data_IF_888197961607
#
_entry.id   IF_888197961607
#
_cell.length_a   1.000
_cell.length_b   1.000
_cell.length_c   1.000
_cell.angle_alpha   90.00
_cell.angle_beta   90.00
_cell.angle_gamma   90.00
#
_symmetry.space_group_name_H-M   'P 1'
#
loop_
_entity.id
_entity.type
_entity.pdbx_description
1 polymer ?
#
# COMPACT_ATOMS: atom_id res chain seq x y z
N UNK A 1 -12.96 5.46 -26.72
CA UNK A 1 -12.62 6.42 -26.21
C UNK A 1 -12.95 6.47 -24.48
N UNK A 2 -14.29 6.90 -24.02
CA UNK A 2 -14.24 7.16 -22.43
C UNK A 2 -14.26 5.66 -22.16
N UNK A 3 -14.81 4.45 -22.22
CA UNK A 3 -14.23 3.37 -21.44
C UNK A 3 -13.32 2.77 -21.74
N UNK A 4 -12.36 3.26 -23.02
CA UNK A 4 -10.91 2.85 -22.90
C UNK A 4 -9.95 3.72 -22.12
N UNK A 5 -10.76 5.09 -21.64
CA UNK A 5 -9.83 5.76 -20.89
C UNK A 5 -10.17 5.33 -19.35
N UNK A 6 -11.17 4.67 -19.06
CA UNK A 6 -11.61 5.07 -17.70
C UNK A 6 -10.69 3.16 -17.37
N UNK A 7 -10.57 2.33 -18.37
CA UNK A 7 -9.96 1.02 -18.05
C UNK A 7 -8.48 1.04 -17.37
N UNK A 8 -8.17 2.17 -18.89
CA UNK A 8 -6.74 2.08 -18.38
C UNK A 8 -6.27 3.03 -16.71
N UNK A 9 -6.98 4.03 -16.34
CA UNK A 9 -7.23 4.07 -15.03
C UNK A 9 -7.20 3.10 -13.48
N UNK A 10 -8.26 2.17 -13.96
CA UNK A 10 -8.39 1.28 -13.08
C UNK A 10 -7.23 0.46 -13.40
N UNK A 11 -6.55 0.12 -14.15
CA UNK A 11 -5.63 -0.73 -14.84
C UNK A 11 -4.44 -0.43 -13.99
N UNK A 12 -4.02 0.86 -13.74
CA UNK A 12 -2.96 1.41 -13.37
C UNK A 12 -3.13 1.68 -11.78
N UNK A 13 -4.43 1.94 -11.45
CA UNK A 13 -4.68 2.21 -10.05
C UNK A 13 -4.50 0.13 -9.13
N UNK A 14 -4.76 -0.86 -9.95
CA UNK A 14 -4.56 -1.55 -9.17
C UNK A 14 -3.45 -2.17 -9.59
N UNK A 15 -2.24 -1.82 -10.66
CA UNK A 15 -1.26 -2.14 -10.46
C UNK A 15 0.03 -1.69 -9.44
N UNK A 16 -1.02 -0.16 -8.65
CA UNK A 16 0.10 0.67 -7.86
C UNK A 16 -0.15 0.17 -6.34
N UNK A 17 1.05 -0.80 -6.10
CA UNK A 17 1.24 -1.24 -4.92
C UNK A 17 1.04 -0.67 -3.93
N UNK A 18 1.36 0.34 -3.40
CA UNK A 18 1.69 1.92 -2.22
C UNK A 18 0.36 1.94 -2.26
N UNK A 19 -0.75 2.02 -2.92
CA UNK A 19 -2.53 2.29 -3.10
C UNK A 19 -2.80 1.39 -2.80
N UNK A 20 -2.80 0.37 -3.52
CA UNK A 20 -3.40 -1.45 -2.86
C UNK A 20 -3.16 -1.58 -1.93
N UNK A 21 -2.39 -1.45 -1.20
CA UNK A 21 -1.90 -1.55 0.35
C UNK A 21 -2.77 -0.56 1.48
N UNK A 22 -2.54 0.28 1.13
CA UNK A 22 -2.90 1.84 1.74
C UNK A 22 -4.49 1.45 1.62
N UNK A 23 -5.35 0.81 0.58
CA UNK A 23 -7.03 0.70 0.77
C UNK A 23 -7.13 -1.18 1.31
N UNK A 24 -6.20 -1.77 1.04
CA UNK A 24 -6.38 -3.08 2.23
C UNK A 24 -5.88 -2.62 3.55
N UNK A 25 -5.12 -1.67 4.21
CA UNK A 25 -5.09 -1.30 5.35
C UNK A 25 -6.17 -0.14 5.69
N UNK A 26 -6.88 0.01 5.13
CA UNK A 26 -8.44 0.77 5.26
C UNK A 26 -7.96 2.68 5.88
N UNK A 27 -6.69 2.74 5.08
CA UNK A 27 -6.33 4.15 5.30
C UNK A 27 -7.27 5.18 5.59
N UNK A 28 -7.77 5.36 4.70
CA UNK A 28 -8.92 6.31 4.12
C UNK A 28 -10.34 6.31 5.44
N UNK A 29 -9.80 5.13 6.24
CA UNK A 29 -11.28 4.73 7.16
C UNK A 29 -12.05 4.10 6.79
N UNK A 30 -13.51 3.57 7.64
CA UNK A 30 -14.31 3.24 7.24
C UNK A 30 -15.06 2.82 5.94
N UNK A 31 -15.20 3.80 5.30
CA UNK A 31 -14.95 4.38 3.61
C UNK A 31 -14.22 4.15 2.81
N UNK A 32 -13.29 3.52 3.06
CA UNK A 32 -12.08 3.39 2.09
C UNK A 32 -12.09 3.06 1.02
N UNK A 33 -12.96 1.90 0.78
CA UNK A 33 -13.74 1.45 -0.21
C UNK A 33 -14.11 2.10 -1.53
N UNK A 34 -15.12 2.95 -0.61
CA UNK A 34 -15.85 4.32 -1.37
C UNK A 34 -15.17 5.23 -1.66
N UNK A 35 -14.28 5.66 -1.19
CA UNK A 35 -13.20 6.65 -1.71
C UNK A 35 -12.55 6.02 -2.54
N UNK A 36 -12.23 4.93 -2.61
CA UNK A 36 -11.18 4.56 -3.34
C UNK A 36 -12.14 4.13 -5.23
N UNK A 37 -13.46 4.08 -5.15
CA UNK A 37 -14.12 4.05 -6.21
C UNK A 37 -14.29 5.48 -6.97
N UNK A 38 -14.47 6.66 -5.66
CA UNK A 38 -14.52 7.90 -5.99
C UNK A 38 -13.54 8.24 -6.37
N UNK A 39 -12.44 8.15 -5.84
CA UNK A 39 -10.96 8.42 -6.35
C UNK A 39 -10.90 7.93 -7.98
N UNK A 40 -10.90 6.98 -8.32
CA UNK A 40 -10.55 6.71 -9.73
C UNK A 40 -11.52 7.40 -10.49
N UNK A 41 -12.82 7.81 -10.44
CA UNK A 41 -13.86 8.52 -10.87
C UNK A 41 -12.93 10.16 -11.34
N UNK A 42 -12.61 10.48 -10.23
CA UNK A 42 -12.27 11.81 -10.12
C UNK A 42 -11.05 11.93 -10.82
N UNK A 43 -9.91 11.08 -10.53
CA UNK A 43 -8.59 11.01 -11.11
C UNK A 43 -8.92 11.00 -13.02
N UNK A 44 -9.97 9.85 -12.92
CA UNK A 44 -9.76 10.09 -14.68
C UNK A 44 -10.67 11.30 -15.37
N UNK A 45 -11.53 11.97 -14.68
CA UNK A 45 -12.24 13.25 -15.38
C UNK A 45 -10.73 14.56 -15.52
N UNK A 46 -10.37 14.24 -13.98
CA UNK A 46 -9.54 15.42 -14.25
C UNK A 46 -8.22 15.38 -14.94
N UNK A 47 -7.95 14.45 -15.00
CA UNK A 47 -6.80 14.17 -16.12
C UNK A 47 -7.55 14.34 -17.92
N UNK A 48 -8.72 13.46 -17.54
CA UNK A 48 -8.93 13.53 -18.96
C UNK A 48 -9.91 15.24 -19.43
N UNK A 49 -10.00 16.18 -18.43
CA UNK A 49 -10.62 17.41 -18.93
C UNK A 49 -9.29 18.13 -18.76
N UNK A 50 -8.54 17.95 -18.03
CA UNK A 50 -6.99 18.89 -17.81
C UNK A 50 -6.44 18.92 -19.08
N UNK A 51 -6.01 20.25 -19.70
CA UNK A 51 -5.23 20.36 -20.73
C UNK A 51 -3.38 20.70 -20.59
N UNK A 52 -2.80 20.27 -21.16
CA UNK A 52 -0.96 20.32 -20.83
C UNK A 52 -0.77 20.36 -19.44
N UNK A 53 -1.82 19.60 -19.07
CA UNK A 53 -0.93 18.84 -17.73
C UNK A 53 0.69 17.89 -17.66
N UNK A 54 1.36 18.91 -16.57
CA UNK A 54 2.30 18.25 -16.49
C UNK A 54 2.37 17.51 -15.38
N UNK A 55 3.34 16.15 -15.84
CA UNK A 55 3.45 15.00 -14.21
C UNK A 55 3.27 15.47 -13.49
N UNK A 56 4.46 16.77 -13.06
CA UNK A 56 4.66 17.55 -11.63
C UNK A 56 3.20 18.13 -11.16
N UNK A 57 2.51 18.53 -11.71
CA UNK A 57 1.14 18.99 -11.39
C UNK A 57 0.17 17.96 -10.84
N UNK A 58 0.23 17.20 -11.37
CA UNK A 58 -0.62 15.77 -11.25
C UNK A 58 -0.26 15.32 -10.25
N UNK A 59 0.89 14.74 -10.10
CA UNK A 59 1.46 14.44 -8.54
C UNK A 59 1.15 15.07 -7.71
N UNK A 60 1.94 16.30 -7.23
CA UNK A 60 0.84 17.04 -6.21
C UNK A 60 -0.14 16.94 -6.27
N UNK A 61 -1.42 16.84 -7.21
CA UNK A 61 -2.72 16.86 -6.79
C UNK A 61 -3.01 15.29 -6.47
N UNK A 62 -2.25 14.55 -7.08
CA UNK A 62 -2.56 13.04 -6.72
C UNK A 62 -2.10 13.03 -4.96
N UNK A 63 -0.91 13.39 -4.94
CA UNK A 63 -0.63 13.47 -3.46
C UNK A 63 -1.13 14.17 -2.02
N UNK A 64 -1.85 15.54 -2.97
CA UNK A 64 -2.91 16.14 -1.54
C UNK A 64 -4.48 14.92 -1.48
N UNK A 65 -4.74 14.46 -2.94
CA UNK A 65 -5.77 13.66 -2.30
C UNK A 65 -5.61 12.73 -1.44
N UNK A 66 -4.55 11.58 -1.76
CA UNK A 66 -3.87 10.48 -1.02
C UNK A 66 -3.83 11.42 0.26
N UNK A 67 -3.05 12.47 0.96
CA UNK A 67 -3.21 12.91 2.01
C UNK A 67 -4.72 13.21 3.03
N UNK A 68 -5.16 14.21 2.34
CA UNK A 68 -6.84 14.62 2.78
C UNK A 68 -7.61 13.38 2.68
N UNK A 69 -7.55 12.46 2.19
CA UNK A 69 -8.92 11.22 1.88
C UNK A 69 -8.29 10.03 2.45
N UNK A 70 -7.26 9.74 2.34
CA UNK A 70 -6.65 8.12 2.44
C UNK A 70 -5.64 8.27 3.83
N UNK A 71 -5.33 9.52 4.68
CA UNK A 71 -4.12 9.50 5.03
C UNK A 71 -2.91 9.04 4.53
N UNK A 72 -2.95 9.53 3.65
CA UNK A 72 -1.57 8.38 2.93
C UNK A 72 -0.36 9.57 1.94
N UNK A 73 0.62 8.97 2.71
CA UNK A 73 2.10 9.68 2.00
C UNK A 73 2.97 8.96 1.35
N UNK A 74 3.00 8.72 -0.23
CA UNK A 74 3.92 8.27 -0.28
C UNK A 74 5.56 8.62 -1.20
N UNK A 75 6.33 8.37 -0.45
CA UNK A 75 7.87 8.97 -0.54
C UNK A 75 8.61 8.27 -1.49
N UNK A 76 8.25 7.06 -2.32
CA UNK A 76 9.02 6.25 -3.15
C UNK A 76 8.93 6.44 -4.47
N UNK A 77 8.69 7.52 -4.72
CA UNK A 77 8.34 7.78 -6.57
C UNK A 77 7.09 6.91 -7.06
N UNK A 78 6.65 6.37 -6.88
CA UNK A 78 5.38 6.04 -7.22
C UNK A 78 3.99 6.61 -7.83
N UNK A 79 4.18 7.98 -7.03
CA UNK A 79 3.17 9.16 -7.65
C UNK A 79 3.13 9.34 -8.96
N UNK A 80 4.78 9.83 -9.37
CA UNK A 80 5.36 10.25 -10.33
C UNK A 80 5.08 9.54 -11.51
N UNK A 81 5.15 8.48 -10.89
CA UNK A 81 5.47 6.98 -12.17
C UNK A 81 3.95 6.85 -12.11
N UNK A 82 2.60 6.93 -11.61
CA UNK A 82 1.61 7.21 -11.77
C UNK A 82 1.13 8.23 -12.49
N UNK A 83 1.48 9.27 -12.34
CA UNK A 83 1.12 10.68 -13.29
C UNK A 83 1.69 10.38 -14.30
N UNK A 84 3.49 9.95 -14.70
CA UNK A 84 3.49 9.86 -16.09
C UNK A 84 2.67 8.74 -16.97
N UNK A 85 2.46 7.54 -16.19
CA UNK A 85 1.58 6.54 -17.08
C UNK A 85 0.54 7.14 -17.50
N UNK A 86 0.03 7.61 -16.71
CA UNK A 86 -1.30 8.13 -16.89
C UNK A 86 -1.62 9.21 -18.20
N UNK A 87 -0.70 10.25 -18.32
CA UNK A 87 -0.35 11.01 -19.10
C UNK A 87 0.02 10.68 -20.73
N UNK A 88 0.98 9.64 -20.43
CA UNK A 88 1.36 8.58 -21.65
C UNK A 88 0.24 8.05 -22.36
N UNK A 89 -1.05 7.39 -21.43
CA UNK A 89 -2.02 6.56 -21.87
C UNK A 89 -3.19 7.10 -22.75
N UNK A 90 -3.10 8.34 -21.81
CA UNK A 90 -3.82 9.98 -22.69
C UNK A 90 -3.44 10.18 -23.76
N UNK A 91 -1.89 10.15 -23.83
CA UNK A 91 -1.41 10.36 -25.25
C UNK A 91 -1.55 9.45 -26.82
N UNK A 92 -1.34 7.83 -26.15
CA UNK A 92 -1.68 6.98 -27.20
C UNK A 92 -3.62 6.84 -27.40
N UNK A 93 -4.10 7.36 -26.32
CA UNK A 93 -5.26 7.10 -26.73
C UNK A 93 -5.94 7.97 -27.64
N UNK A 94 -5.54 9.64 -27.59
CA UNK A 94 -5.80 10.55 -28.15
C UNK A 94 -4.66 10.38 -29.83
N UNK A 95 -4.16 9.57 -29.93
CA UNK A 95 -3.06 9.16 -31.12
C UNK A 95 -3.82 7.94 -31.84
N UNK A 96 -4.74 7.77 -31.29
CA UNK A 96 -4.95 6.09 -31.62
C UNK A 96 -3.63 4.82 -31.78
N UNK A 97 -3.30 4.74 -30.79
CA UNK A 97 -2.07 4.00 -30.38
C UNK A 97 -2.24 2.55 -30.02
N UNK A 98 -3.47 2.25 -30.11
CA UNK A 98 -4.10 0.87 -29.52
C UNK A 98 -2.95 0.10 -28.86
N UNK A 99 -2.20 -0.47 -30.19
CA UNK A 99 -1.09 -1.54 -29.78
C UNK A 99 -0.28 -0.61 -28.56
N UNK A 100 -0.01 -0.02 -28.19
CA UNK A 100 1.02 0.50 -27.72
C UNK A 100 0.54 0.50 -26.24
N UNK A 101 -0.65 0.94 -26.10
CA UNK A 101 -1.34 0.69 -25.10
C UNK A 101 -1.88 -0.66 -24.45
N UNK A 102 -2.13 -1.00 -25.14
CA UNK A 102 -2.51 -2.43 -24.93
C UNK A 102 -1.66 -3.58 -24.47
N UNK A 103 -0.24 -3.37 -25.20
CA UNK A 103 0.97 -3.60 -24.58
C UNK A 103 1.87 -3.09 -23.17
N UNK A 104 1.28 -1.68 -23.06
CA UNK A 104 1.68 -1.18 -21.62
C UNK A 104 1.28 -2.38 -20.68
N UNK A 105 -0.69 -1.83 -20.56
CA UNK A 105 -1.41 -2.50 -19.95
C UNK A 105 -1.12 -3.98 -19.66
N UNK A 106 -0.51 -4.92 -20.24
CA UNK A 106 -0.15 -6.01 -20.72
C UNK A 106 1.18 -6.13 -19.70
N UNK A 107 1.62 -5.66 -18.97
CA UNK A 107 3.17 -5.50 -18.76
C UNK A 107 2.99 -5.08 -17.36
N UNK A 108 1.90 -4.41 -16.80
CA UNK A 108 1.50 -4.19 -15.64
C UNK A 108 1.26 -5.72 -15.08
N UNK A 109 1.92 -5.59 -13.26
CA UNK A 109 1.33 -6.56 -12.88
C UNK A 109 -0.22 -6.81 -12.57
N UNK A 110 -0.83 -7.97 -12.50
CA UNK A 110 -2.08 -8.57 -12.24
C UNK A 110 -2.01 -7.82 -10.94
N UNK A 111 -3.85 -7.65 -10.57
CA UNK A 111 -4.58 -7.54 -9.32
C UNK A 111 -3.92 -8.40 -8.02
N UNK A 112 -4.01 -9.63 -8.41
CA UNK A 112 -3.77 -10.73 -7.88
C UNK A 112 -2.39 -10.53 -7.29
N UNK A 113 -2.01 -10.45 -8.14
CA UNK A 113 0.26 -9.96 -7.85
C UNK A 113 0.38 -9.37 -7.43
N UNK A 114 -0.25 -8.28 -7.24
CA UNK A 114 0.06 -7.11 -6.24
C UNK A 114 -1.04 -7.73 -4.91
N UNK A 115 -1.83 -8.44 -4.65
CA UNK A 115 -2.54 -8.99 -3.22
C UNK A 115 -0.96 -9.90 -2.66
N UNK A 116 -0.49 -10.62 -3.64
CA UNK A 116 0.08 -11.74 -2.99
C UNK A 116 1.70 -11.16 -2.85
N UNK A 117 2.20 -10.05 -3.16
CA UNK A 117 3.10 -9.12 -3.33
C UNK A 117 2.84 -8.39 -1.56
N UNK A 118 1.78 -8.01 -1.08
CA UNK A 118 1.26 -7.71 0.15
C UNK A 118 1.39 -8.84 1.52
N UNK A 119 1.20 -9.50 1.23
CA UNK A 119 0.71 -11.31 1.92
C UNK A 119 2.17 -11.56 2.19
N UNK A 120 2.77 -11.58 0.76
CA UNK A 120 4.64 -12.39 1.52
C UNK A 120 5.35 -11.68 2.46
N UNK A 121 4.75 -9.79 2.14
CA UNK A 121 5.33 -9.02 3.18
C UNK A 121 5.35 -9.38 4.82
N UNK A 122 4.07 -9.92 4.79
CA UNK A 122 3.47 -10.12 6.07
C UNK A 122 4.06 -11.52 6.87
N UNK A 123 4.49 -12.59 6.46
CA UNK A 123 5.13 -13.74 6.22
C UNK A 123 6.16 -14.03 7.25
N UNK A 124 6.93 -13.02 7.18
CA UNK A 124 8.42 -13.11 7.84
C UNK A 124 8.34 -12.81 9.49
N UNK A 125 7.30 -12.60 9.82
CA UNK A 125 6.90 -12.12 11.46
C UNK A 125 6.46 -13.69 11.96
N UNK A 126 6.12 -14.73 11.49
CA UNK A 126 5.13 -15.67 12.42
C UNK A 126 5.95 -17.29 11.91
N UNK A 127 6.86 -17.10 11.14
CA UNK A 127 7.32 -18.58 11.56
C UNK A 127 8.18 -18.60 12.20
N UNK A 128 8.11 -18.39 13.87
CA UNK A 128 9.25 -18.87 14.74
C UNK A 128 8.48 -19.71 15.59
N UNK A 129 8.53 -21.10 15.91
CA UNK A 129 8.06 -22.03 16.49
C UNK A 129 6.38 -22.12 17.43
N UNK A 130 5.79 -22.95 16.58
CA UNK A 130 4.94 -23.50 16.96
C UNK A 130 5.36 -24.21 17.99
N UNK A 131 5.68 -23.98 19.55
CA UNK A 131 5.73 -24.88 20.74
C UNK A 131 4.28 -24.67 21.51
N UNK A 132 3.78 -25.52 21.24
CA UNK A 132 2.29 -26.18 21.73
C UNK A 132 2.01 -25.96 23.37
N UNK A 133 1.91 -24.60 23.64
CA UNK A 133 1.44 -24.55 25.17
C UNK A 133 -0.07 -24.37 25.84
N UNK A 134 -0.65 -25.60 25.82
CA UNK A 134 -1.59 -26.22 26.62
C UNK A 134 -1.63 -25.52 27.81
N UNK A 135 -2.03 -24.56 28.25
CA UNK A 135 -2.76 -24.14 29.82
C UNK A 135 -3.88 -23.97 29.51
N UNK A 136 -4.46 -24.60 30.10
CA UNK A 136 -5.52 -25.01 31.09
C UNK A 136 -6.35 -23.28 32.13
N UNK A 137 -6.91 -23.14 32.21
CA UNK A 137 -7.70 -22.13 32.87
C UNK A 137 -7.99 -22.27 34.58
N UNK A 138 -7.07 -21.14 34.46
CA UNK A 138 -6.85 -21.15 36.40
C UNK A 138 -7.77 -19.59 36.49
N UNK A 139 -8.13 -19.44 37.73
CA UNK A 139 -8.74 -18.63 38.22
C UNK A 139 -7.14 -17.40 39.32
N UNK A 140 -7.57 -16.59 39.11
CA UNK A 140 -6.58 -15.74 39.82
C UNK A 140 -6.81 -15.33 41.16
N UNK A 141 -7.19 -15.96 42.05
CA UNK A 141 -6.74 -15.37 43.53
C UNK A 141 -5.62 -14.69 43.93
N UNK A 142 -5.74 -14.04 44.91
CA UNK A 142 -4.27 -13.38 45.24
C UNK A 142 -3.83 -14.12 46.14
N UNK A 143 -2.33 -14.54 46.54
CA UNK A 143 -1.46 -13.54 47.48
C UNK A 143 0.05 -14.78 47.08
N UNK A 144 1.23 -14.14 47.67
CA UNK A 144 2.10 -14.69 47.60
C UNK A 144 3.42 -14.95 46.70
N UNK A 145 4.56 -14.43 46.43
CA UNK A 145 5.80 -14.88 46.56
C UNK A 145 6.32 -16.64 46.58
N UNK A 146 6.68 -17.01 44.86
CA UNK A 146 8.36 -17.51 45.02
C UNK A 146 8.06 -17.68 43.38
N UNK A 147 9.92 -17.23 43.42
CA UNK A 147 10.58 -16.92 42.02
C UNK A 147 9.82 -18.09 41.07
N UNK A 148 9.60 -17.92 39.78
CA UNK A 148 9.99 -18.38 38.48
C UNK A 148 10.98 -17.74 37.81
N UNK A 149 12.36 -17.88 37.26
CA UNK A 149 13.28 -17.37 36.44
C UNK A 149 13.30 -17.49 35.06
N UNK A 150 12.37 -16.39 34.25
CA UNK A 150 12.85 -16.21 33.04
C UNK A 150 14.00 -15.79 32.74
N UNK A 151 14.58 -16.71 31.67
CA UNK A 151 15.93 -16.07 30.96
C UNK A 151 15.16 -15.24 30.35
N UNK A 152 15.72 -13.59 31.25
CA UNK A 152 15.42 -12.29 30.43
C UNK A 152 16.38 -12.23 29.52
N UNK A 153 16.55 -12.39 28.09
CA UNK A 153 17.35 -11.91 27.22
C UNK A 153 18.13 -10.83 27.56
N UNK A 154 19.76 -10.05 27.95
CA UNK A 154 20.05 -9.43 28.26
C UNK A 154 20.13 -8.22 27.05
N UNK A 155 19.38 -7.45 27.53
CA UNK A 155 19.10 -5.82 26.95
C UNK A 155 20.67 -5.19 27.38
N UNK A 156 21.42 -4.52 26.66
CA UNK A 156 22.37 -3.69 27.06
C UNK A 156 21.85 -2.15 25.74
N UNK A 157 21.39 -1.15 27.06
CA UNK A 157 21.11 0.50 26.17
C UNK A 157 22.68 1.23 26.45
N UNK A 158 22.50 1.13 24.81
CA UNK A 158 24.31 2.16 24.97
C UNK A 158 23.84 3.69 24.82
N UNK A 159 24.73 4.54 25.25
CA UNK A 159 24.70 6.01 24.94
C UNK A 159 23.72 6.56 23.93
N UNK A 160 23.49 5.74 23.15
CA UNK A 160 22.53 6.52 21.65
C UNK A 160 21.23 6.30 22.07
N UNK A 161 20.78 5.61 22.86
CA UNK A 161 19.41 5.25 23.79
C UNK A 161 19.35 3.57 22.85
N UNK A 162 19.58 3.02 22.11
CA UNK A 162 19.77 1.92 21.35
C UNK A 162 19.62 0.65 22.58
N UNK A 163 18.68 -0.06 22.65
CA UNK A 163 18.70 -1.60 23.40
C UNK A 163 18.98 -2.47 22.59
N UNK A 164 20.57 -3.35 22.61
CA UNK A 164 20.92 -4.10 21.69
C UNK A 164 20.28 -5.12 22.64
N UNK A 165 19.59 -6.56 21.64
CA UNK A 165 19.24 -7.60 22.27
C UNK A 165 20.70 -8.63 22.11
N UNK A 166 21.21 -8.86 23.13
CA UNK A 166 22.22 -9.88 23.04
C UNK A 166 21.92 -11.38 23.01
N UNK A 167 21.90 -11.56 21.65
CA UNK A 167 21.74 -13.64 21.67
C UNK A 167 22.64 -13.80 22.23
N UNK A 168 22.59 -15.20 23.10
CA UNK A 168 23.08 -16.16 23.81
C UNK A 168 24.45 -16.66 22.89
#
# INVERSE_FOLDING_TARGET
MEHEWIHCVDRLLKAWTGYQLAVRMLSGGPETYQKAGWFAEVLAEHVFNSQNLQVHNLSEWISDILDYEFDLILEDNSIEWLASSLLQCKLWLRNCQKAELENFLSQLPSESAVQSAATESQVILDNSEEENIDCEEFEHETQDEQTMKSSKRRMKTDEDGWTTVIRR
#
